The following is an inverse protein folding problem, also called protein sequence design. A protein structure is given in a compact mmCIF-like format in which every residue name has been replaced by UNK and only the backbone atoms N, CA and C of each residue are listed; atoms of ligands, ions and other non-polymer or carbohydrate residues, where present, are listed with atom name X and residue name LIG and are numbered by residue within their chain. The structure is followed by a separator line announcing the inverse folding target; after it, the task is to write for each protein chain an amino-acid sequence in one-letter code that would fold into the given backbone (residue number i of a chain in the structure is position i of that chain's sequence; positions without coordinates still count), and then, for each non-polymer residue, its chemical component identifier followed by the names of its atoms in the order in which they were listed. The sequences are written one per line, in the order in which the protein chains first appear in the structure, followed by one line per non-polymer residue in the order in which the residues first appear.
data_IF_081902997947
#
_entry.id   IF_081902997947
#
_cell.length_a   1.000
_cell.length_b   1.000
_cell.length_c   1.000
_cell.angle_alpha   90.00
_cell.angle_beta   90.00
_cell.angle_gamma   90.00
#
_symmetry.space_group_name_H-M   'P 1'
#
loop_
_entity.id
_entity.type
_entity.pdbx_description
1 polymer ?
#
# COMPACT_ATOMS: atom_id res chain seq x y z
N UNK A 1 -0.51 -12.71 10.71
CA UNK A 1 -0.22 -11.19 10.27
C UNK A 1 0.89 -11.22 9.83
N UNK A 2 1.20 -10.39 8.47
CA UNK A 2 2.27 -10.04 7.87
C UNK A 2 2.40 -8.90 7.73
N UNK A 3 2.66 -7.97 8.76
CA UNK A 3 2.29 -6.59 8.32
C UNK A 3 3.16 -5.52 7.54
N UNK A 4 4.65 -6.34 7.74
CA UNK A 4 5.55 -6.02 6.63
C UNK A 4 5.26 -6.36 4.99
N UNK A 5 5.17 -7.46 4.97
CA UNK A 5 4.18 -7.44 3.49
C UNK A 5 3.35 -6.98 2.60
N UNK A 6 1.98 -6.69 4.37
CA UNK A 6 1.34 -5.31 3.22
C UNK A 6 1.71 -4.00 3.30
N UNK A 7 2.77 -3.92 3.94
CA UNK A 7 3.37 -2.09 3.93
C UNK A 7 4.27 -2.29 3.05
N UNK A 8 4.64 -3.31 2.56
CA UNK A 8 5.74 -3.61 1.58
C UNK A 8 4.99 -2.93 -0.18
N UNK A 9 3.44 -4.64 -0.02
CA UNK A 9 3.28 -4.61 -1.22
C UNK A 9 2.35 -2.60 -1.51
N UNK A 10 1.41 -2.25 -0.36
CA UNK A 10 1.15 -1.29 -0.48
C UNK A 10 2.22 0.12 -0.97
N UNK A 11 3.27 -0.19 -0.42
CA UNK A 11 4.21 0.73 -1.30
C UNK A 11 5.00 0.94 -2.49
N UNK A 12 4.88 -0.91 -2.98
CA UNK A 12 5.09 -1.14 -4.04
C UNK A 12 3.80 -0.73 -5.30
N UNK A 13 2.71 -0.54 -4.68
CA UNK A 13 1.14 -0.24 -5.32
C UNK A 13 1.21 1.81 -5.71
N UNK A 14 2.07 2.18 -4.54
CA UNK A 14 2.11 4.00 -4.50
C UNK A 14 3.44 3.86 -5.79
N UNK A 15 4.17 3.23 -5.72
CA UNK A 15 5.43 3.37 -6.31
C UNK A 15 5.30 3.89 -8.11
N UNK A 16 4.14 2.25 -7.98
CA UNK A 16 3.94 1.80 -9.92
C UNK A 16 2.39 2.73 -9.69
N UNK A 17 2.04 3.33 -8.86
CA UNK A 17 0.70 4.12 -9.10
C UNK A 17 1.03 5.43 -10.51
N UNK A 18 0.39 5.29 -11.62
CA UNK A 18 -0.11 6.67 -12.42
C UNK A 18 -1.30 7.33 -11.83
N UNK A 19 -1.61 8.33 -11.77
CA UNK A 19 -2.50 9.24 -11.64
C UNK A 19 -3.68 8.21 -10.72
N UNK A 20 -3.07 7.36 -9.88
CA UNK A 20 -4.53 6.87 -8.59
C UNK A 20 -4.22 5.54 -9.60
N UNK A 21 -4.15 4.79 -10.40
CA UNK A 21 -4.16 3.43 -10.93
C UNK A 21 -2.93 2.66 -11.01
N UNK A 22 -3.15 1.05 -11.28
CA UNK A 22 -2.22 0.63 -11.20
C UNK A 22 -2.78 -0.50 -12.29
N UNK A 23 -1.56 -1.15 -13.22
CA UNK A 23 -2.10 -1.87 -13.86
C UNK A 23 -1.63 -3.37 -13.32
N UNK A 24 -2.64 -4.30 -13.31
CA UNK A 24 -2.90 -5.42 -12.73
C UNK A 24 -3.17 -6.61 -14.11
N UNK A 25 -2.67 -7.91 -14.09
CA UNK A 25 -2.48 -9.02 -14.55
C UNK A 25 -4.06 -9.93 -14.24
N UNK A 26 -3.95 -10.75 -15.07
CA UNK A 26 -5.52 -11.39 -14.06
C UNK A 26 -4.82 -12.41 -12.92
N UNK A 27 -3.66 -12.56 -12.53
CA UNK A 27 -3.22 -13.29 -11.17
C UNK A 27 -2.87 -12.28 -10.19
N UNK A 28 -3.46 -10.61 -10.44
CA UNK A 28 -2.74 -9.40 -9.44
C UNK A 28 -1.57 -9.13 -9.29
N UNK A 29 -0.92 -9.36 -10.32
CA UNK A 29 0.69 -8.97 -10.10
C UNK A 29 0.55 -7.42 -10.78
N UNK A 30 1.38 -7.01 -10.10
CA UNK A 30 1.27 -5.30 -10.56
C UNK A 30 2.14 -5.11 -11.32
N UNK A 31 2.10 -4.31 -12.93
CA UNK A 31 2.78 -4.66 -14.10
C UNK A 31 3.38 -3.10 -14.45
N UNK A 32 4.00 -2.95 -14.95
CA UNK A 32 4.29 -1.33 -15.87
C UNK A 32 3.38 -1.24 -17.00
N UNK A 33 3.25 -0.63 -17.38
CA UNK A 33 2.80 -0.41 -19.26
C UNK A 33 3.98 -1.02 -20.43
N UNK A 34 4.81 -0.64 -19.88
CA UNK A 34 6.13 -1.28 -20.87
C UNK A 34 6.28 -3.22 -20.75
N UNK A 35 6.55 -3.59 -19.09
CA UNK A 35 6.09 -5.15 -19.05
C UNK A 35 4.79 -5.30 -19.66
N UNK A 36 3.91 -4.90 -19.47
CA UNK A 36 2.56 -5.52 -20.04
C UNK A 36 2.45 -5.77 -21.62
N UNK A 37 3.15 -4.89 -22.52
CA UNK A 37 3.42 -5.06 -23.55
C UNK A 37 4.58 -5.95 -24.78
N UNK A 38 5.17 -5.46 -23.54
CA UNK A 38 6.75 -6.50 -23.78
C UNK A 38 6.15 -8.03 -23.84
N UNK A 39 5.32 -8.35 -22.29
CA UNK A 39 5.30 -9.93 -22.28
C UNK A 39 4.03 -10.37 -22.79
N UNK A 40 3.30 -9.33 -23.66
CA UNK A 40 2.16 -9.78 -24.64
C UNK A 40 0.91 -9.98 -23.46
N UNK A 41 0.87 -9.44 -22.09
CA UNK A 41 -0.21 -9.35 -21.24
C UNK A 41 -1.46 -8.65 -21.31
N UNK A 42 -2.28 -9.56 -21.42
CA UNK A 42 -3.57 -8.26 -21.49
C UNK A 42 -3.52 -7.79 -19.50
N UNK A 43 -3.97 -6.25 -19.24
CA UNK A 43 -3.69 -5.74 -17.89
C UNK A 43 -5.13 -4.69 -17.87
N UNK A 44 -5.67 -4.78 -16.97
CA UNK A 44 -6.70 -4.47 -16.52
C UNK A 44 -5.75 -2.45 -15.40
N UNK A 45 -6.86 -1.73 -15.70
CA UNK A 45 -6.49 -0.60 -14.43
C UNK A 45 -7.06 -0.90 -12.92
N UNK A 46 -6.62 -0.48 -12.23
CA UNK A 46 -6.91 -0.58 -11.31
C UNK A 46 -7.21 0.90 -10.41
N UNK A 47 -7.59 0.89 -9.58
CA UNK A 47 -7.67 1.72 -7.98
C UNK A 47 -6.91 2.01 -7.18
N UNK A 48 -5.46 2.19 -7.31
CA UNK A 48 -4.58 2.05 -6.55
C UNK A 48 -5.11 2.26 -4.83
N UNK A 49 -5.58 3.30 -4.52
CA UNK A 49 -6.40 3.55 -3.06
C UNK A 49 -7.23 2.36 -2.42
N UNK A 50 -7.89 2.18 -3.45
CA UNK A 50 -8.62 0.66 -3.24
C UNK A 50 -8.23 0.17 -2.98
N UNK A 51 -7.00 -0.27 -3.72
CA UNK A 51 -6.86 -1.50 -3.49
C UNK A 51 -5.44 -1.93 -1.83
N UNK A 52 -5.21 -0.94 -1.99
CA UNK A 52 -4.49 -0.16 -0.70
C UNK A 52 -5.29 -0.30 0.96
N UNK A 53 -6.83 0.12 0.93
CA UNK A 53 -7.10 0.07 1.95
C UNK A 53 -8.07 -1.51 1.93
N UNK A 54 -8.01 -2.05 0.44
CA UNK A 54 -8.61 -3.55 1.20
C UNK A 54 -7.36 -4.29 1.57
N UNK A 55 -6.23 -4.62 1.57
CA UNK A 55 -5.30 -4.79 1.49
C UNK A 55 -4.69 -5.05 3.55
N UNK A 56 -5.20 -3.57 3.63
CA UNK A 56 -5.45 -3.32 5.17
C UNK A 56 -6.46 -3.84 5.91
N UNK A 57 -7.54 -3.89 5.03
CA UNK A 57 -8.85 -4.33 5.83
C UNK A 57 -8.96 -5.70 6.22
N UNK A 58 -8.15 -6.32 5.10
CA UNK A 58 -8.20 -7.69 5.47
C UNK A 58 -7.24 -8.00 6.41
N UNK A 59 -6.77 -6.99 6.88
CA UNK A 59 -5.61 -7.57 8.00
C UNK A 59 -6.08 -6.67 9.32
N UNK A 60 -7.56 -6.28 9.38
CA UNK A 60 -8.42 -6.01 9.97
C UNK A 60 -7.76 -4.66 10.81
N UNK A 61 -7.16 -3.67 9.37
CA UNK A 61 -6.92 -2.16 10.08
C UNK A 61 -7.78 -1.61 8.86
N UNK A 62 -8.76 -0.80 9.09
CA UNK A 62 -9.50 0.46 8.67
C UNK A 62 -8.99 1.18 8.19
N UNK A 63 -7.69 1.67 7.32
CA UNK A 63 -7.48 2.84 7.00
C UNK A 63 -8.04 3.59 6.34
N UNK A 64 -9.51 3.35 5.27
CA UNK A 64 -9.68 4.22 4.93
C UNK A 64 -10.96 4.71 5.99
N UNK A 65 -10.77 5.14 7.71
CA UNK A 65 -11.59 5.44 8.28
C UNK A 65 -10.28 6.74 8.67
N UNK A 66 -10.61 8.12 8.69
CA UNK A 66 -9.84 9.21 9.04
C UNK A 66 -9.37 9.27 10.45
N UNK A 67 -10.39 8.83 11.45
CA UNK A 67 -10.19 8.67 12.64
C UNK A 67 -8.82 7.58 13.31
N UNK A 68 -9.02 5.93 12.33
CA UNK A 68 -7.83 5.31 12.24
C UNK A 68 -6.68 5.48 12.45
N UNK A 69 -6.60 6.33 10.67
CA UNK A 69 -5.47 7.11 10.39
C UNK A 69 -4.86 8.21 11.02
N UNK A 70 -5.78 9.11 11.64
CA UNK A 70 -4.78 10.18 12.64
C UNK A 70 -4.72 9.63 14.36
N UNK A 71 -4.90 8.35 14.60
CA UNK A 71 -4.31 7.70 16.01
C UNK A 71 -3.14 6.99 15.09
N UNK A 72 -2.95 6.13 14.04
CA UNK A 72 -2.07 6.06 14.03
C UNK A 72 -0.53 6.89 13.88
N UNK A 73 -1.12 7.94 13.20
CA UNK A 73 -0.03 9.13 12.70
C UNK A 73 0.35 9.36 14.38
N UNK A 74 -0.19 9.94 14.94
CA UNK A 74 -0.03 10.40 16.61
C UNK A 74 0.82 8.90 17.43
N UNK A 75 0.04 7.55 17.57
CA UNK A 75 1.27 6.60 17.85
C UNK A 75 2.73 6.47 17.64
N UNK A 76 2.81 6.57 15.90
CA UNK A 76 4.29 6.64 15.43
C UNK A 76 5.00 7.90 15.38
N UNK A 77 4.44 8.75 15.58
CA UNK A 77 4.80 9.83 16.25
C UNK A 77 5.68 9.31 18.14
N UNK A 78 4.69 9.25 18.74
CA UNK A 78 5.32 8.80 19.82
C UNK A 78 6.28 7.87 20.14
N UNK A 79 5.79 6.93 19.35
CA UNK A 79 6.82 5.76 19.44
C UNK A 79 8.01 6.18 18.93
N UNK A 80 8.18 7.12 18.01
CA UNK A 80 9.36 7.57 17.70
C UNK A 80 10.32 8.78 18.43
N UNK A 81 9.51 9.60 19.38
CA UNK A 81 9.90 9.99 20.10
C UNK A 81 10.70 9.80 21.33
N UNK A 82 9.54 8.02 21.96
CA UNK A 82 10.66 7.36 22.63
C UNK A 82 11.91 6.68 22.66
N UNK A 83 11.99 6.47 20.89
CA UNK A 83 13.00 5.79 20.68
C UNK A 83 14.70 7.04 20.56
N UNK A 84 14.01 7.90 20.25
CA UNK A 84 15.09 9.13 20.55
C UNK A 84 15.42 9.28 21.95
N UNK A 85 14.70 9.54 22.69
CA UNK A 85 15.16 9.63 24.39
C UNK A 85 15.73 8.36 24.63
N UNK A 86 15.69 6.98 24.77
CA UNK A 86 16.40 5.87 24.96
C UNK A 86 18.16 6.19 24.32
N UNK A 87 18.15 6.58 23.23
CA UNK A 87 19.63 7.02 22.95
C UNK A 87 20.25 8.21 23.50
N UNK A 88 19.82 9.16 24.00
CA UNK A 88 20.52 10.01 25.37
C UNK A 88 20.36 9.22 26.49
#
# INVERSE_FOLDING_TARGET
MNWNTVIDKALEVLRNSDRGYVLMDMYNNILTPEEAAFNKVQVTPYNALKFIQTQFSAQGLDISDKNVRIKLIALLEEFDRLQKERIK
#
